data_IF_813720102376
#
_entry.id   IF_813720102376
#
_cell.length_a   1.000
_cell.length_b   1.000
_cell.length_c   1.000
_cell.angle_alpha   90.00
_cell.angle_beta   90.00
_cell.angle_gamma   90.00
#
_symmetry.space_group_name_H-M   'P 1'
#
loop_
_entity.id
_entity.type
_entity.pdbx_description
1 polymer ?
#
# COMPACT_ATOMS: atom_id res chain seq x y z
N UNK A 1 11.56 14.25 15.28
CA UNK A 1 12.07 12.92 15.76
C UNK A 1 12.54 12.01 15.04
N UNK A 2 13.91 12.09 14.55
CA UNK A 2 14.17 11.17 13.67
C UNK A 2 14.04 9.62 14.41
N UNK A 3 14.12 8.47 13.50
CA UNK A 3 14.20 7.37 14.05
C UNK A 3 14.82 6.70 13.25
N UNK A 4 15.55 5.76 13.88
CA UNK A 4 16.50 4.61 13.28
C UNK A 4 16.30 3.15 13.25
N UNK A 5 16.35 2.26 12.21
CA UNK A 5 16.29 1.18 12.30
C UNK A 5 16.91 0.63 11.35
N UNK A 6 17.39 -0.90 11.98
CA UNK A 6 18.52 -1.92 11.77
C UNK A 6 17.72 -2.46 11.09
N UNK A 7 18.29 -3.26 9.71
CA UNK A 7 17.75 -4.58 9.10
C UNK A 7 18.66 -4.92 8.39
N UNK A 8 18.66 -6.23 8.52
CA UNK A 8 19.30 -7.32 7.99
C UNK A 8 19.13 -7.49 5.91
N UNK A 9 19.75 -6.80 5.19
CA UNK A 9 19.75 -7.16 3.89
C UNK A 9 20.34 -8.27 3.38
N UNK A 10 19.69 -8.74 2.65
CA UNK A 10 20.42 -10.02 1.49
C UNK A 10 21.31 -9.20 1.14
N UNK A 11 22.88 -9.77 0.69
CA UNK A 11 23.75 -9.29 0.15
C UNK A 11 23.72 -8.96 -1.00
N UNK A 12 22.69 -9.47 -2.28
CA UNK A 12 22.74 -9.44 -3.47
C UNK A 12 21.88 -7.13 -3.74
N UNK A 13 20.74 -7.67 -2.63
CA UNK A 13 20.02 -6.44 -2.05
C UNK A 13 20.93 -5.15 -2.05
N UNK A 14 22.32 -5.26 -0.95
CA UNK A 14 22.82 -4.48 -0.18
C UNK A 14 23.95 -3.65 -1.48
N UNK A 15 24.35 -4.52 -2.02
CA UNK A 15 25.53 -4.53 -3.78
C UNK A 15 24.79 -3.46 -4.19
N UNK A 16 23.69 -3.96 -5.15
CA UNK A 16 22.73 -2.83 -6.02
C UNK A 16 22.61 -1.73 -5.01
N UNK A 17 22.07 -1.89 -4.37
CA UNK A 17 22.09 -0.24 -3.33
C UNK A 17 23.11 0.66 -3.62
N UNK A 18 24.39 -0.10 -3.04
CA UNK A 18 25.59 0.45 -3.10
C UNK A 18 26.04 0.94 -4.60
N UNK A 19 25.88 0.35 -5.42
CA UNK A 19 26.32 0.73 -6.82
C UNK A 19 25.59 1.64 -7.21
N UNK A 20 24.38 2.12 -6.68
CA UNK A 20 23.09 3.33 -7.13
C UNK A 20 23.64 3.85 -6.50
N UNK A 21 24.37 4.30 -4.96
CA UNK A 21 24.84 5.37 -4.20
C UNK A 21 25.61 5.98 -4.80
N UNK A 22 26.72 4.68 -5.12
CA UNK A 22 28.29 5.16 -5.59
C UNK A 22 27.77 5.74 -7.06
N UNK A 23 27.01 5.23 -8.24
CA UNK A 23 26.68 6.19 -9.56
C UNK A 23 25.66 7.40 -9.61
N UNK A 24 25.22 7.62 -8.60
CA UNK A 24 24.38 9.19 -8.63
C UNK A 24 24.91 10.14 -7.44
N UNK A 25 26.67 9.37 -6.61
CA UNK A 25 26.79 10.55 -5.83
C UNK A 25 26.17 10.89 -4.75
N UNK A 26 25.12 9.57 -4.18
CA UNK A 26 24.18 10.08 -2.54
C UNK A 26 24.61 8.76 -1.49
N UNK A 27 24.48 9.58 -0.91
CA UNK A 27 24.58 8.26 0.32
C UNK A 27 23.68 7.45 0.54
N UNK A 28 24.55 5.99 0.52
CA UNK A 28 23.54 5.02 0.62
C UNK A 28 22.10 4.93 1.46
N UNK A 29 22.14 5.87 2.73
CA UNK A 29 21.46 5.91 3.64
C UNK A 29 19.98 6.97 2.90
N UNK A 30 20.70 7.69 1.67
CA UNK A 30 19.87 8.76 1.16
C UNK A 30 18.74 7.29 0.23
N UNK A 31 19.64 6.96 -0.78
CA UNK A 31 18.90 5.96 -1.50
C UNK A 31 18.17 4.52 -0.62
N UNK A 32 18.45 4.28 0.27
CA UNK A 32 17.75 3.41 1.02
C UNK A 32 16.31 4.29 1.60
N UNK A 33 16.27 5.30 2.19
CA UNK A 33 15.32 6.31 2.28
C UNK A 33 14.23 6.14 1.24
N UNK A 34 14.93 6.53 -0.05
CA UNK A 34 14.25 6.49 -0.97
C UNK A 34 13.25 5.68 -1.34
N UNK A 35 14.16 4.23 -1.74
CA UNK A 35 13.61 3.14 -1.90
C UNK A 35 12.72 3.01 -0.92
N UNK A 36 12.58 3.36 0.43
CA UNK A 36 11.58 3.14 1.33
C UNK A 36 10.20 4.12 1.30
N UNK A 37 10.47 5.41 1.07
CA UNK A 37 9.42 6.02 0.89
C UNK A 37 8.69 5.63 -0.55
N UNK A 38 9.13 5.35 -1.71
CA UNK A 38 8.61 4.74 -3.13
C UNK A 38 7.68 3.34 -2.52
N UNK A 39 8.29 2.27 -2.17
CA UNK A 39 7.82 1.67 -1.09
C UNK A 39 6.74 1.43 0.06
N UNK A 40 6.46 2.55 0.77
CA UNK A 40 5.34 2.64 1.37
C UNK A 40 4.13 2.06 0.85
N UNK A 41 3.67 1.59 2.20
CA UNK A 41 1.90 1.01 2.08
C UNK A 41 0.92 1.91 1.59
N UNK A 42 -0.36 1.47 1.03
CA UNK A 42 -1.30 2.88 0.88
C UNK A 42 -1.44 3.34 2.28
N UNK A 43 -1.05 4.67 2.11
CA UNK A 43 -1.35 5.89 3.49
C UNK A 43 -2.57 6.02 3.43
N UNK A 44 -3.36 6.25 4.68
CA UNK A 44 -5.25 6.94 5.13
C UNK A 44 -5.17 8.52 5.02
N UNK A 45 -3.63 8.80 4.31
CA UNK A 45 -3.31 10.26 4.41
C UNK A 45 -4.52 11.03 3.84
N UNK A 46 -4.63 10.30 2.78
CA UNK A 46 -6.22 11.05 1.46
C UNK A 46 -7.36 10.66 1.98
N UNK A 47 -7.43 9.42 2.90
CA UNK A 47 -8.55 9.23 3.06
C UNK A 47 -9.53 9.35 4.27
N UNK A 48 -10.80 9.85 4.24
CA UNK A 48 -11.49 10.57 5.03
C UNK A 48 -11.69 9.33 6.53
N UNK A 49 -10.78 10.19 7.71
CA UNK A 49 -10.84 9.55 9.21
C UNK A 49 -12.35 8.90 9.45
N UNK A 50 -13.48 9.00 8.81
CA UNK A 50 -14.53 7.93 9.18
C UNK A 50 -14.41 6.35 8.63
N UNK A 51 -13.40 6.46 7.59
CA UNK A 51 -13.14 5.02 7.39
C UNK A 51 -12.08 4.54 7.45
N UNK A 52 -11.41 5.13 8.16
CA UNK A 52 -9.63 4.22 8.75
C UNK A 52 -10.18 3.13 9.70
N UNK A 53 -10.76 3.00 10.41
CA UNK A 53 -11.51 2.28 11.48
C UNK A 53 -11.54 0.97 10.38
N UNK A 54 -12.03 0.95 8.91
CA UNK A 54 -12.32 -0.28 8.15
C UNK A 54 -11.46 -0.87 7.62
N UNK A 55 -10.75 0.48 6.88
CA UNK A 55 -9.24 0.28 6.36
C UNK A 55 -8.25 -0.43 7.08
N UNK A 56 -7.42 -0.05 8.11
CA UNK A 56 -6.86 -0.53 8.93
C UNK A 56 -6.72 -1.71 9.38
N UNK A 57 -7.83 -2.62 9.61
CA UNK A 57 -8.06 -3.72 9.62
C UNK A 57 -7.17 -4.70 8.28
N UNK A 58 -6.96 -4.20 7.25
CA UNK A 58 -7.11 -5.00 5.41
C UNK A 58 -5.52 -5.37 5.84
N UNK A 59 -4.85 -4.18 6.76
CA UNK A 59 -3.12 -5.37 6.33
C UNK A 59 -2.62 -6.06 7.42
N UNK A 60 -3.70 -6.37 7.92
CA UNK A 60 -3.58 -8.09 8.78
C UNK A 60 -4.21 -9.30 8.04
N UNK A 61 -4.76 -8.91 7.10
CA UNK A 61 -5.55 -10.11 6.53
C UNK A 61 -4.10 -10.71 5.54
N UNK A 62 -4.73 -11.70 5.02
CA UNK A 62 -3.77 -12.28 4.55
C UNK A 62 -3.81 -12.21 2.62
N UNK A 63 -3.15 -12.34 1.79
CA UNK A 63 -3.46 -11.99 0.09
C UNK A 63 -5.04 -12.57 -0.38
N UNK A 64 -5.36 -13.99 0.05
CA UNK A 64 -6.11 -14.83 -0.32
C UNK A 64 -7.30 -13.99 -0.33
N UNK A 65 -7.24 -13.59 1.60
CA UNK A 65 -8.85 -12.74 1.63
C UNK A 65 -8.77 -10.96 0.90
N UNK A 66 -7.86 -10.63 1.19
CA UNK A 66 -7.16 -8.91 0.21
C UNK A 66 -7.80 -9.31 -1.41
N UNK A 67 -7.77 -10.09 -2.28
CA UNK A 67 -8.34 -11.08 -3.03
C UNK A 67 -9.93 -11.21 -2.84
N UNK A 68 -10.14 -11.60 -2.36
CA UNK A 68 -11.68 -12.07 -1.99
C UNK A 68 -12.30 -10.28 -2.06
N UNK A 69 -11.76 -10.15 -1.10
CA UNK A 69 -12.31 -8.07 -0.97
C UNK A 69 -12.22 -7.69 -2.43
N UNK A 70 -11.21 -7.49 -3.54
CA UNK A 70 -11.09 -6.80 -4.52
C UNK A 70 -12.07 -7.70 -5.87
N UNK A 71 -12.03 -8.74 -5.58
CA UNK A 71 -12.94 -9.25 -5.91
C UNK A 71 -14.65 -9.52 -5.81
N UNK A 72 -15.08 -8.58 -5.08
CA UNK A 72 -16.15 -8.63 -4.29
C UNK A 72 -17.14 -9.25 -3.81
N UNK A 73 -16.33 -10.50 -3.40
CA UNK A 73 -16.66 -11.35 -2.40
C UNK A 73 -17.07 -11.53 -1.00
N UNK A 74 -16.44 -10.37 -0.54
CA UNK A 74 -16.61 -9.66 0.71
C UNK A 74 -18.23 -8.70 0.74
N UNK A 75 -19.08 -9.12 1.52
CA UNK A 75 -19.75 -7.98 1.75
C UNK A 75 -18.66 -7.03 2.78
N UNK A 76 -18.81 -5.61 2.60
CA UNK A 76 -18.71 -4.66 3.29
C UNK A 76 -19.75 -3.29 3.52
N UNK A 77 -19.73 -2.87 4.94
CA UNK A 77 -20.93 -1.98 4.78
C UNK A 77 -19.99 -0.47 5.84
N UNK A 78 -21.01 0.60 5.46
CA UNK A 78 -20.50 1.68 5.34
C UNK A 78 -20.62 1.67 6.83
N UNK A 79 -19.56 2.80 7.72
CA UNK A 79 -19.08 2.91 9.25
C UNK A 79 -20.60 3.55 9.27
N UNK A 80 -21.28 3.41 10.28
CA UNK A 80 -22.47 4.17 10.94
C UNK A 80 -22.24 5.66 11.01
N UNK A 81 -23.20 6.32 10.82
CA UNK A 81 -23.19 7.58 10.54
C UNK A 81 -22.69 8.40 9.82
N UNK A 82 -22.29 7.57 9.04
CA UNK A 82 -21.28 7.96 7.78
C UNK A 82 -22.00 8.80 6.80
N UNK A 83 -21.72 9.91 6.37
CA UNK A 83 -22.57 11.01 5.40
C UNK A 83 -22.56 10.31 3.50
N UNK A 84 -21.46 9.53 3.57
CA UNK A 84 -20.84 8.90 2.44
C UNK A 84 -21.75 7.89 1.55
N UNK A 85 -21.78 7.50 0.21
CA UNK A 85 -22.66 6.70 -0.06
C UNK A 85 -22.08 4.98 0.22
N UNK A 86 -22.57 3.90 0.07
CA UNK A 86 -22.13 2.79 0.70
C UNK A 86 -21.47 2.34 -0.80
N UNK A 87 -21.71 2.63 -2.02
CA UNK A 87 -21.22 2.11 -3.07
C UNK A 87 -19.64 3.15 -3.25
N UNK A 88 -19.72 4.23 -2.86
CA UNK A 88 -18.16 4.84 -3.07
C UNK A 88 -17.34 4.24 -1.92
N UNK A 89 -17.69 3.91 -1.03
CA UNK A 89 -17.02 2.96 0.08
C UNK A 89 -16.16 1.42 -0.25
N UNK A 90 -17.54 1.00 -1.10
CA UNK A 90 -16.93 -0.09 -1.60
C UNK A 90 -15.87 -0.40 -2.16
N UNK A 91 -16.20 0.63 -3.50
CA UNK A 91 -14.97 1.49 -4.65
C UNK A 91 -13.61 1.17 -3.91
N UNK A 92 -13.32 2.34 -2.73
CA UNK A 92 -12.74 2.68 -1.70
C UNK A 92 -12.26 1.35 -1.27
N UNK A 93 -12.61 0.87 -0.67
CA UNK A 93 -12.28 -0.58 0.24
C UNK A 93 -11.87 -1.57 -0.57
N UNK A 94 -12.35 -1.71 -1.98
CA UNK A 94 -11.62 -2.77 -2.71
C UNK A 94 -10.23 -2.10 -3.29
N UNK A 95 -10.38 -1.14 -3.67
CA UNK A 95 -9.24 -0.25 -4.19
C UNK A 95 -7.87 -0.23 -3.01
N UNK A 96 -8.72 -0.18 -1.92
CA UNK A 96 -7.64 -0.47 -0.91
C UNK A 96 -6.90 -1.66 -0.54
N UNK A 97 -7.87 -2.63 -0.93
CA UNK A 97 -7.22 -3.51 -0.96
C UNK A 97 -6.69 -4.42 -2.23
N UNK A 98 -6.79 -4.15 -3.35
CA UNK A 98 -5.50 -4.10 -3.95
C UNK A 98 -4.26 -3.61 -3.81
N UNK A 99 -4.31 -1.87 -3.48
CA UNK A 99 -2.74 -1.28 -3.04
C UNK A 99 -2.47 -2.69 -2.06
N UNK A 100 -2.76 -2.81 -1.11
CA UNK A 100 -2.34 -3.58 -0.29
C UNK A 100 -1.45 -4.60 -0.94
N UNK A 101 -2.70 -5.44 -2.15
CA UNK A 101 -1.47 -6.72 -2.42
C UNK A 101 -0.64 -5.97 -3.66
N UNK A 102 -0.58 -4.89 -4.13
CA UNK A 102 0.24 -4.27 -4.96
C UNK A 102 1.72 -4.31 -3.71
N UNK A 103 1.24 -3.38 -2.81
CA UNK A 103 2.74 -3.19 -2.18
C UNK A 103 3.07 -4.76 -1.35
N UNK A 104 2.54 -5.99 -1.54
CA UNK A 104 3.16 -6.89 -1.14
C UNK A 104 3.52 -7.97 -2.20
N UNK A 105 3.92 -7.43 -3.76
CA UNK A 105 4.33 -7.93 -4.55
C UNK A 105 3.86 -8.49 -5.67
N UNK A 106 2.30 -8.00 -5.21
CA UNK A 106 1.40 -9.42 -6.31
C UNK A 106 1.03 -8.37 -7.38
N UNK A 107 1.39 -8.96 -8.47
CA UNK A 107 1.09 -7.63 -9.70
C UNK A 107 -0.66 -7.65 -9.78
N UNK A 108 -0.95 -7.03 -10.47
CA UNK A 108 -2.36 -6.13 -10.51
C UNK A 108 -3.07 -6.31 -11.79
N UNK A 109 -4.01 -7.75 -11.47
CA UNK A 109 -4.60 -8.46 -12.80
C UNK A 109 -5.61 -7.19 -13.83
N UNK A 110 -5.15 -7.11 -14.72
CA UNK A 110 -5.61 -6.09 -15.89
C UNK A 110 -6.78 -6.00 -16.00
N UNK A 111 -8.03 -6.13 -15.14
CA UNK A 111 -8.90 -6.44 -14.39
C UNK A 111 -9.35 -4.83 -13.76
N UNK A 112 -8.07 -4.71 -12.99
CA UNK A 112 -8.35 -4.03 -11.96
C UNK A 112 -7.32 -2.56 -11.90
N UNK A 113 -7.02 -2.53 -13.01
CA UNK A 113 -5.89 -1.03 -13.12
C UNK A 113 -6.47 -0.06 -13.32
N UNK A 114 -7.77 -0.21 -13.57
CA UNK A 114 -8.55 1.21 -13.63
C UNK A 114 -9.31 1.82 -12.40
N UNK A 115 -9.01 0.85 -11.37
CA UNK A 115 -9.13 0.80 -9.86
C UNK A 115 -7.87 1.70 -9.11
N UNK A 116 -6.57 1.74 -9.91
CA UNK A 116 -5.78 2.17 -8.60
C UNK A 116 -5.14 3.58 -10.09
N UNK A 117 -5.52 3.71 -11.29
CA UNK A 117 -5.33 4.31 -11.85
C UNK A 117 -6.05 6.26 -11.17
N UNK A 118 -7.01 6.06 -10.77
CA UNK A 118 -7.94 7.14 -10.88
C UNK A 118 -7.66 7.96 -9.59
N UNK A 119 -6.48 7.93 -8.74
CA UNK A 119 -6.05 8.18 -7.87
C UNK A 119 -4.66 9.52 -8.00
N UNK A 120 -4.27 9.66 -8.92
CA UNK A 120 -3.22 10.96 -8.91
C UNK A 120 -3.73 12.05 -8.34
#
# INVERSE_FOLDING_TARGET
MDRQVQIELAPDIYQELSAVAEASGQPLETVVASCVRAGLPPLLGKVPVAFHDKLLPLHKLDDRKLLDIVEGKTAVSLPRGSQYRQADFEILYRTYALSLLKWRGHPIPEAYQALVTGGR
#
